data_IF_787305128966
#
_entry.id   IF_787305128966
#
_cell.length_a   1.000
_cell.length_b   1.000
_cell.length_c   1.000
_cell.angle_alpha   90.00
_cell.angle_beta   90.00
_cell.angle_gamma   90.00
#
_symmetry.space_group_name_H-M   'P 1'
#
loop_
_entity.id
_entity.type
_entity.pdbx_description
1 polymer ?
#
# COMPACT_ATOMS: atom_id res chain seq x y z
N UNK A 1 -27.11 18.29 -1.26
CA UNK A 1 -26.27 18.52 -0.68
C UNK A 1 -26.21 16.84 -0.16
N UNK A 2 -24.67 16.77 -0.52
CA UNK A 2 -24.56 15.23 -0.66
C UNK A 2 -23.71 15.23 0.45
N UNK A 3 -24.48 14.19 1.51
CA UNK A 3 -23.76 13.93 2.75
C UNK A 3 -22.50 12.88 2.35
N UNK A 4 -21.56 13.36 2.74
CA UNK A 4 -20.53 12.10 2.84
C UNK A 4 -20.29 11.15 3.88
N UNK A 5 -20.73 9.76 3.56
CA UNK A 5 -21.15 8.95 4.85
C UNK A 5 -19.17 8.70 4.65
N UNK A 6 -18.43 9.62 6.30
CA UNK A 6 -17.67 8.74 6.90
C UNK A 6 -18.34 7.63 7.56
N UNK A 7 -18.82 6.46 7.08
CA UNK A 7 -18.82 5.06 7.59
C UNK A 7 -17.47 5.00 8.27
N UNK A 8 -17.38 4.86 9.51
CA UNK A 8 -16.31 4.56 10.49
C UNK A 8 -15.76 2.74 10.31
N UNK A 9 -15.13 2.75 8.81
CA UNK A 9 -14.47 1.99 8.21
C UNK A 9 -13.94 1.35 9.16
N UNK A 10 -13.66 0.46 10.17
CA UNK A 10 -12.73 -0.44 11.07
C UNK A 10 -11.70 -0.96 9.86
N UNK A 11 -10.24 -0.22 10.32
CA UNK A 11 -9.25 -1.08 9.39
C UNK A 11 -9.74 -2.41 9.67
N UNK A 12 -9.72 -3.49 9.01
CA UNK A 12 -9.54 -5.01 9.29
C UNK A 12 -8.41 -6.29 8.34
N UNK A 13 -8.41 -7.15 8.98
CA UNK A 13 -7.35 -8.28 7.91
C UNK A 13 -6.09 -7.48 7.91
N UNK A 14 -5.67 -7.94 6.26
CA UNK A 14 -4.24 -7.66 6.14
C UNK A 14 -4.03 -5.69 6.04
N UNK A 15 -4.90 -5.38 6.14
CA UNK A 15 -4.63 -3.54 5.97
C UNK A 15 -4.55 -3.09 7.50
N UNK A 16 -5.02 -3.71 8.57
CA UNK A 16 -4.09 -3.42 9.96
C UNK A 16 -2.87 -3.50 10.26
N UNK A 17 -2.24 -4.41 9.79
CA UNK A 17 -0.89 -4.71 9.49
C UNK A 17 -0.53 -3.70 9.30
N UNK A 18 -0.53 -3.21 7.53
CA UNK A 18 -0.26 -1.86 6.66
C UNK A 18 -0.28 -0.64 7.42
N UNK A 19 -1.43 -0.43 8.01
CA UNK A 19 -1.80 1.12 8.51
C UNK A 19 -0.78 0.97 9.84
N UNK A 20 -0.45 0.00 10.60
CA UNK A 20 0.29 -0.32 11.71
C UNK A 20 1.58 0.28 11.36
N UNK A 21 1.97 -0.41 9.95
CA UNK A 21 3.41 0.15 9.87
C UNK A 21 3.49 1.81 9.25
N UNK A 22 2.25 2.43 8.20
CA UNK A 22 2.50 3.26 7.54
C UNK A 22 2.06 5.11 8.79
N UNK A 23 0.91 4.29 9.81
CA UNK A 23 0.41 5.38 10.41
C UNK A 23 1.34 6.41 11.06
N UNK A 24 2.85 5.74 11.69
CA UNK A 24 3.69 6.38 12.05
C UNK A 24 4.41 7.51 11.61
N UNK A 25 4.55 7.32 10.10
CA UNK A 25 4.93 8.47 8.56
C UNK A 25 4.11 9.97 9.33
N UNK A 26 2.90 9.86 9.64
CA UNK A 26 2.22 11.33 9.50
C UNK A 26 2.69 11.44 11.10
N UNK A 27 3.59 11.63 12.06
CA UNK A 27 4.48 12.44 12.82
C UNK A 27 5.69 12.40 12.78
N UNK A 28 6.41 11.97 11.33
CA UNK A 28 7.30 12.49 10.47
C UNK A 28 7.47 13.60 9.84
N UNK A 29 7.96 14.81 10.65
CA UNK A 29 8.43 15.91 9.92
C UNK A 29 9.12 16.24 8.54
N UNK A 30 9.96 14.67 8.34
CA UNK A 30 10.64 14.86 7.15
C UNK A 30 10.08 14.32 5.66
N UNK A 31 9.38 13.14 6.44
CA UNK A 31 8.23 12.45 5.75
C UNK A 31 7.26 13.80 5.55
N UNK A 32 6.51 14.03 6.20
CA UNK A 32 5.30 15.36 5.74
C UNK A 32 5.66 16.62 4.71
N UNK A 33 6.97 16.84 4.55
CA UNK A 33 8.04 17.75 3.62
C UNK A 33 8.11 17.00 2.82
N UNK A 34 8.34 15.51 2.60
CA UNK A 34 9.43 15.35 1.18
C UNK A 34 7.64 15.25 0.02
N UNK A 35 6.51 14.74 1.08
CA UNK A 35 5.52 13.73 0.35
C UNK A 35 4.25 14.48 -0.12
N UNK A 36 4.79 16.14 0.71
CA UNK A 36 3.56 17.39 0.52
C UNK A 36 3.04 17.27 -0.52
N UNK A 37 3.76 16.88 -1.96
CA UNK A 37 3.13 17.33 -3.38
C UNK A 37 2.81 16.38 -4.08
N UNK A 38 2.11 15.37 -3.34
CA UNK A 38 1.94 14.13 -3.55
C UNK A 38 0.62 13.99 -3.01
N UNK A 39 -0.14 12.94 -4.47
CA UNK A 39 -1.15 12.05 -4.81
C UNK A 39 -1.44 11.10 -4.70
N UNK A 40 -1.69 9.89 -3.96
CA UNK A 40 -1.39 9.01 -4.80
C UNK A 40 -2.34 7.37 -4.33
N UNK A 41 -2.59 6.92 -4.81
CA UNK A 41 -3.84 5.90 -4.50
C UNK A 41 -2.69 4.53 -4.88
N UNK A 42 -2.53 3.85 -3.58
CA UNK A 42 -1.36 2.20 -3.93
C UNK A 42 -2.39 1.22 -3.39
N UNK A 43 -2.75 0.25 -4.24
CA UNK A 43 -3.67 -0.47 -3.49
C UNK A 43 -2.45 -2.14 -3.20
N UNK A 44 -2.28 -2.54 -2.43
CA UNK A 44 -1.59 -3.81 -1.85
C UNK A 44 -2.74 -5.46 -1.30
N UNK A 45 -2.53 -6.25 -2.48
CA UNK A 45 -3.36 -7.03 -2.14
C UNK A 45 -2.87 -8.35 -2.10
N UNK A 46 -2.97 -8.66 -0.81
CA UNK A 46 -2.24 -9.98 -0.37
C UNK A 46 -3.80 -11.11 -1.06
N UNK A 47 -3.29 -12.04 -1.94
CA UNK A 47 -4.31 -12.70 -2.72
C UNK A 47 -4.66 -13.56 -2.05
N UNK A 48 -4.32 -14.27 -1.02
CA UNK A 48 -4.83 -15.25 0.02
C UNK A 48 -5.58 -14.50 1.10
N UNK A 49 -5.46 -13.67 1.43
CA UNK A 49 -6.40 -12.81 2.51
C UNK A 49 -7.97 -11.94 2.11
N UNK A 50 -8.53 -11.91 3.17
CA UNK A 50 -10.23 -11.47 2.74
C UNK A 50 -9.94 -9.78 2.38
N UNK A 51 -9.33 -9.57 2.92
CA UNK A 51 -8.77 -7.84 2.62
C UNK A 51 -7.68 -7.34 2.06
N UNK A 52 -7.42 -6.58 1.27
CA UNK A 52 -6.79 -5.49 0.31
C UNK A 52 -6.51 -4.27 1.45
N UNK A 53 -5.19 -3.67 0.81
CA UNK A 53 -4.38 -2.56 1.97
C UNK A 53 -4.78 -1.43 0.43
N UNK A 54 -5.74 -0.34 0.67
CA UNK A 54 -5.18 0.53 -0.12
C UNK A 54 -4.85 2.04 0.71
N UNK A 55 -3.15 1.77 0.48
CA UNK A 55 -2.87 3.27 0.58
C UNK A 55 -3.07 4.19 0.26
N UNK A 56 -3.62 5.47 0.86
CA UNK A 56 -4.21 6.88 0.34
C UNK A 56 -2.74 7.83 1.23
N UNK A 57 -1.95 8.34 0.01
CA UNK A 57 -1.36 9.57 0.23
C UNK A 57 -1.42 10.23 -0.21
N UNK A 58 -1.89 11.75 0.48
CA UNK A 58 -2.56 12.86 0.55
C UNK A 58 -1.81 14.20 1.31
N UNK A 59 -0.82 14.88 0.71
CA UNK A 59 -0.18 16.12 0.76
C UNK A 59 0.77 15.86 2.23
N UNK A 60 1.66 14.74 1.94
CA UNK A 60 2.43 14.49 3.37
C UNK A 60 1.59 13.70 4.42
N UNK A 61 0.23 13.65 3.82
CA UNK A 61 -0.11 12.33 4.90
C UNK A 61 -0.53 10.89 4.18
N UNK A 62 -0.48 10.01 5.28
CA UNK A 62 -0.81 8.76 5.05
C UNK A 62 -1.96 8.29 5.46
N UNK A 63 -3.14 7.47 4.89
CA UNK A 63 -4.09 6.22 5.75
C UNK A 63 -4.51 5.45 5.00
N UNK A 64 -4.79 4.53 5.72
CA UNK A 64 -4.97 2.66 5.06
C UNK A 64 -6.67 2.57 5.25
N UNK A 65 -6.95 1.98 4.34
CA UNK A 65 -8.28 1.41 3.36
C UNK A 65 -8.23 0.17 3.47
N UNK A 66 -9.34 -0.51 4.15
CA UNK A 66 -9.30 -1.87 3.88
C UNK A 66 -10.88 -2.39 2.68
N UNK A 67 -9.77 -2.64 1.90
CA UNK A 67 -10.97 -3.22 0.85
C UNK A 67 -11.12 -4.34 0.65
N UNK A 68 -12.47 -5.19 0.01
CA UNK A 68 -12.75 -6.62 0.32
C UNK A 68 -12.27 -7.17 -0.99
N UNK A 69 -11.20 -8.20 -0.90
CA UNK A 69 -10.63 -8.56 -1.99
C UNK A 69 -11.72 -9.26 -3.47
N UNK A 70 -12.73 -9.77 -2.44
CA UNK A 70 -13.66 -10.40 -3.18
C UNK A 70 -15.18 -9.63 -3.34
N UNK A 71 -15.47 -9.71 -3.69
CA UNK A 71 -15.52 -10.26 -5.24
C UNK A 71 -14.47 -9.36 -6.24
N UNK A 72 -13.50 -9.64 -7.08
CA UNK A 72 -12.18 -9.29 -7.76
C UNK A 72 -12.70 -7.69 -8.57
N UNK A 73 -13.74 -7.75 -8.51
CA UNK A 73 -14.82 -6.12 -9.13
C UNK A 73 -14.60 -4.90 -7.69
N UNK A 74 -13.99 -5.07 -6.71
CA UNK A 74 -14.08 -4.55 -5.78
C UNK A 74 -12.34 -3.54 -6.16
N UNK A 75 -11.56 -4.16 -6.37
CA UNK A 75 -10.48 -4.19 -6.70
C UNK A 75 -9.73 -3.33 -8.17
N UNK A 76 -10.72 -3.03 -8.98
CA UNK A 76 -11.00 -2.90 -10.07
C UNK A 76 -10.34 -1.29 -9.96
N UNK A 77 -9.54 -0.90 -10.89
CA UNK A 77 -9.16 0.92 -11.12
C UNK A 77 -10.10 1.95 -11.01
N UNK A 78 -11.41 1.59 -11.67
CA UNK A 78 -12.52 2.44 -11.75
C UNK A 78 -13.03 2.30 -10.66
N UNK A 79 -12.91 1.27 -9.54
CA UNK A 79 -14.29 1.43 -8.69
C UNK A 79 -13.66 2.24 -7.35
N UNK A 80 -11.91 1.92 -7.05
CA UNK A 80 -11.33 2.69 -5.92
C UNK A 80 -10.39 3.66 -6.18
N UNK A 81 -10.03 3.76 -7.56
CA UNK A 81 -8.81 4.71 -7.55
C UNK A 81 -7.38 4.50 -7.91
N UNK A 82 -7.18 3.98 -7.78
CA UNK A 82 -5.65 3.45 -7.66
C UNK A 82 -4.94 3.97 -8.52
N UNK A 83 -3.87 4.23 -8.66
CA UNK A 83 -3.09 4.44 -9.55
C UNK A 83 -1.93 3.74 -9.48
N UNK A 84 -1.13 2.78 -8.72
CA UNK A 84 -0.47 1.22 -8.35
C UNK A 84 -1.51 0.05 -7.85
N UNK A 85 -1.04 -0.96 -8.48
CA UNK A 85 -1.51 -2.17 -7.68
C UNK A 85 -0.46 -2.88 -7.79
N UNK A 86 -0.52 -4.14 -7.00
CA UNK A 86 0.80 -5.10 -6.53
C UNK A 86 -0.34 -6.41 -5.81
N UNK A 87 -0.15 -7.49 -6.51
CA UNK A 87 -1.08 -8.45 -5.50
C UNK A 87 0.34 -10.09 -5.44
N UNK A 88 0.24 -10.84 -4.76
CA UNK A 88 0.99 -11.95 -4.06
C UNK A 88 0.72 -12.59 -2.97
N UNK A 89 1.22 -13.56 -2.95
CA UNK A 89 0.82 -13.82 -1.93
C UNK A 89 1.41 -13.35 -0.40
N UNK A 90 0.47 -13.88 0.85
CA UNK A 90 1.05 -13.50 2.07
C UNK A 90 3.29 -13.35 2.27
N UNK A 91 3.17 -14.48 2.57
CA UNK A 91 4.38 -15.42 2.55
C UNK A 91 5.45 -14.45 1.32
N UNK A 92 5.04 -14.20 0.42
CA UNK A 92 6.29 -13.18 -0.55
C UNK A 92 5.94 -11.56 -0.08
N UNK A 93 4.82 -10.84 0.52
CA UNK A 93 5.08 -9.72 1.08
C UNK A 93 5.81 -9.74 2.76
N UNK A 94 5.60 -10.67 3.49
CA UNK A 94 6.45 -11.20 4.44
C UNK A 94 8.17 -11.08 4.44
N UNK A 95 8.45 -11.65 3.20
CA UNK A 95 9.53 -11.69 2.71
C UNK A 95 10.25 -10.28 2.41
N UNK A 96 9.66 -9.81 1.56
CA UNK A 96 9.98 -7.89 1.26
C UNK A 96 9.69 -7.15 2.49
N UNK A 97 8.89 -7.15 3.39
CA UNK A 97 9.12 -6.67 4.79
C UNK A 97 10.25 -6.85 5.72
N UNK A 98 10.19 -8.00 5.68
CA UNK A 98 11.56 -8.23 6.27
C UNK A 98 13.24 -8.28 5.71
N UNK A 99 13.25 -7.74 4.73
CA UNK A 99 14.34 -7.48 3.80
C UNK A 99 15.40 -8.61 2.70
N UNK A 100 14.12 -9.89 3.41
CA UNK A 100 14.62 -11.00 2.79
C UNK A 100 14.48 -11.18 1.14
N UNK A 101 13.51 -10.38 0.19
CA UNK A 101 13.41 -10.45 -1.03
C UNK A 101 13.91 -8.70 -1.59
N UNK A 102 14.78 -8.53 -2.02
CA UNK A 102 14.48 -7.30 -2.65
C UNK A 102 13.36 -7.08 -3.91
N UNK A 103 13.03 -5.83 -3.91
CA UNK A 103 11.66 -5.84 -4.98
C UNK A 103 11.85 -6.16 -6.57
N UNK A 104 13.29 -5.93 -6.80
CA UNK A 104 14.21 -6.29 -7.74
C UNK A 104 13.95 -8.10 -8.01
N UNK A 105 14.20 -8.58 -6.51
CA UNK A 105 13.64 -10.34 -6.99
C UNK A 105 12.27 -10.38 -7.10
N UNK A 106 11.66 -9.55 -6.76
CA UNK A 106 9.87 -9.35 -6.73
C UNK A 106 9.51 -9.55 -7.83
N UNK A 107 10.39 -7.86 -8.92
CA UNK A 107 10.62 -7.85 -9.94
C UNK A 107 10.98 -8.82 -10.83
N UNK A 108 11.18 -9.81 -10.43
CA UNK A 108 11.68 -11.07 -11.63
C UNK A 108 10.58 -11.79 -11.27
N UNK A 109 10.02 -12.24 -10.18
CA UNK A 109 8.85 -12.99 -9.57
C UNK A 109 7.05 -12.71 -10.59
N UNK A 110 7.22 -11.15 -10.95
CA UNK A 110 6.46 -10.94 -11.74
C UNK A 110 6.37 -11.80 -13.33
N UNK A 111 7.44 -12.02 -13.77
CA UNK A 111 7.46 -13.00 -15.11
C UNK A 111 7.22 -14.50 -14.52
N UNK A 112 6.86 -15.14 -13.64
CA UNK A 112 6.42 -16.30 -13.45
C UNK A 112 4.81 -15.75 -12.94
N UNK A 113 4.57 -15.19 -13.12
CA UNK A 113 2.87 -14.52 -13.04
C UNK A 113 2.23 -14.72 -11.74
N UNK A 114 3.10 -15.16 -10.52
CA UNK A 114 2.94 -14.81 -9.40
C UNK A 114 2.72 -13.44 -8.22
N UNK A 115 3.13 -12.68 -9.63
CA UNK A 115 3.13 -11.20 -8.51
C UNK A 115 2.21 -10.28 -10.16
N UNK A 116 1.29 -9.86 -9.77
CA UNK A 116 0.86 -8.82 -10.37
C UNK A 116 0.89 -7.57 -10.06
N UNK A 117 1.57 -7.18 -11.13
CA UNK A 117 1.91 -5.20 -10.63
C UNK A 117 1.43 -4.42 -11.55
N UNK A 118 0.75 -3.55 -11.51
CA UNK A 118 0.64 -2.11 -12.57
C UNK A 118 1.14 -0.65 -11.79
N UNK A 119 1.51 -0.04 -12.32
CA UNK A 119 2.09 1.41 -11.79
C UNK A 119 3.35 1.44 -11.20
N UNK A 120 4.10 0.44 -12.08
CA UNK A 120 5.67 0.34 -10.90
C UNK A 120 6.38 1.85 -10.72
N UNK A 121 6.30 2.48 -11.23
CA UNK A 121 6.70 3.82 -11.27
C UNK A 121 6.35 4.53 -9.92
N UNK A 122 4.89 4.52 -9.63
CA UNK A 122 3.74 4.90 -8.83
C UNK A 122 4.14 3.88 -7.53
N UNK A 123 4.73 2.81 -7.46
CA UNK A 123 5.09 1.63 -6.62
C UNK A 123 6.51 2.14 -6.05
N UNK A 124 7.37 2.97 -6.78
CA UNK A 124 8.69 3.50 -6.18
C UNK A 124 8.37 4.23 -5.29
N UNK A 125 7.30 5.25 -5.36
CA UNK A 125 6.83 6.27 -3.88
C UNK A 125 6.66 5.19 -2.82
N UNK A 126 6.30 3.96 -2.87
CA UNK A 126 5.87 3.08 -1.49
C UNK A 126 7.32 3.03 -1.05
N UNK A 127 8.23 2.66 -1.70
CA UNK A 127 9.56 2.64 -1.13
C UNK A 127 10.30 3.10 -0.77
N UNK A 128 10.16 4.88 -1.25
CA UNK A 128 10.57 5.72 -0.43
C UNK A 128 9.80 6.14 0.81
N UNK A 129 8.78 5.58 0.81
CA UNK A 129 7.99 5.86 2.64
C UNK A 129 8.50 5.19 2.96
N UNK A 130 8.83 3.93 2.63
CA UNK A 130 9.49 2.94 3.88
C UNK A 130 10.97 3.13 4.86
N UNK A 131 11.56 3.97 3.32
CA UNK A 131 12.87 4.66 4.16
C UNK A 131 12.61 5.54 5.20
N UNK A 132 11.81 6.50 5.47
CA UNK A 132 10.76 6.92 6.63
C UNK A 132 10.71 6.32 8.00
N UNK A 133 10.78 5.21 7.66
CA UNK A 133 10.14 3.71 8.81
C UNK A 133 11.46 3.31 9.50
N UNK A 134 12.91 3.48 8.49
CA UNK A 134 13.74 3.01 8.91
C UNK A 134 14.32 3.64 9.75
N UNK A 135 14.18 3.63 11.15
CA UNK A 135 15.23 4.69 12.25
C UNK A 135 16.00 3.71 12.60
N UNK A 136 17.66 4.17 11.75
CA UNK A 136 18.74 3.62 12.30
C UNK A 136 19.36 3.56 10.35
N UNK A 137 20.02 3.93 10.24
CA UNK A 137 21.35 3.63 8.87
C UNK A 137 21.88 4.70 8.75
N UNK A 138 22.24 5.68 9.74
CA UNK A 138 23.46 6.52 9.18
C UNK A 138 24.35 6.01 9.98
#
# INVERSE_FOLDING_TARGET
MVESNQENNEIRGFAVLINSILTPLNENKRFQDKFQNVSSRILLNASNLKYAALIVIDHGFVRVESILNKPKENLKKRKIGWNAFLEMDTQTFLAIAMNRLSLLGVAKKWLTGKVKMRGIRKLLILLKMFKFLTIYNE
#
